data_IF_242508652081
#
_entry.id   IF_242508652081
#
_cell.length_a   1.000
_cell.length_b   1.000
_cell.length_c   1.000
_cell.angle_alpha   90.00
_cell.angle_beta   90.00
_cell.angle_gamma   90.00
#
_symmetry.space_group_name_H-M   'P 1'
#
loop_
_entity.id
_entity.type
_entity.pdbx_description
1 polymer ?
#
# COMPACT_ATOMS: atom_id res chain seq x y z
N UNK A 1 -13.96 2.88 -23.38
CA UNK A 1 -13.52 1.95 -22.11
C UNK A 1 -13.28 2.84 -20.92
N UNK A 2 -14.23 2.40 -19.38
CA UNK A 2 -14.34 3.53 -18.67
C UNK A 2 -12.81 3.66 -17.74
N UNK A 3 -12.08 4.53 -17.21
CA UNK A 3 -11.44 4.93 -16.92
C UNK A 3 -11.60 4.25 -15.18
N UNK A 4 -10.32 3.23 -15.21
CA UNK A 4 -10.62 2.21 -13.87
C UNK A 4 -9.96 3.47 -12.77
N UNK A 5 -10.63 3.47 -11.50
CA UNK A 5 -10.39 3.77 -10.66
C UNK A 5 -9.61 3.11 -8.87
N UNK A 6 -8.54 3.68 -9.22
CA UNK A 6 -7.70 3.02 -7.90
C UNK A 6 -7.49 3.78 -6.38
N UNK A 7 -8.30 3.16 -5.54
CA UNK A 7 -7.92 4.01 -3.97
C UNK A 7 -7.12 3.79 -3.53
N UNK A 8 -5.56 4.45 -2.89
CA UNK A 8 -4.53 4.31 -2.94
C UNK A 8 -4.39 4.97 -1.11
N UNK A 9 -3.91 4.03 -0.13
CA UNK A 9 -3.65 4.31 0.95
C UNK A 9 -2.73 4.89 1.35
N UNK A 10 -2.27 6.08 1.11
CA UNK A 10 -1.11 6.45 1.00
C UNK A 10 -0.60 7.81 2.23
N UNK A 11 -0.61 7.24 3.09
CA UNK A 11 -0.32 7.79 4.75
C UNK A 11 1.41 7.18 4.56
N UNK A 12 2.03 6.62 3.93
CA UNK A 12 3.26 6.42 4.21
C UNK A 12 4.02 7.23 3.11
N UNK A 13 3.77 8.23 2.31
CA UNK A 13 4.71 8.93 1.69
C UNK A 13 4.07 10.60 2.58
N UNK A 14 3.09 10.83 4.19
CA UNK A 14 3.28 11.41 4.99
C UNK A 14 4.52 11.76 5.60
N UNK A 15 4.78 13.18 5.73
CA UNK A 15 6.17 13.84 6.42
C UNK A 15 7.70 12.98 6.11
N UNK A 16 8.31 12.59 6.92
CA UNK A 16 9.76 12.65 6.15
C UNK A 16 9.55 10.97 5.66
N UNK A 17 9.77 10.92 4.15
CA UNK A 17 9.85 10.05 3.35
C UNK A 17 10.41 8.88 4.29
N UNK A 18 9.71 7.45 4.25
CA UNK A 18 10.00 6.37 4.69
C UNK A 18 10.48 5.55 3.32
N UNK A 19 10.51 4.39 3.73
CA UNK A 19 11.34 3.29 2.19
C UNK A 19 9.48 2.82 1.40
N UNK A 20 8.57 2.84 2.47
CA UNK A 20 7.66 2.52 1.39
C UNK A 20 6.97 3.92 0.56
N UNK A 21 7.11 4.74 1.77
CA UNK A 21 6.60 6.21 1.20
C UNK A 21 7.27 6.49 -0.23
N UNK A 22 9.00 5.87 -0.32
CA UNK A 22 9.66 5.92 -2.04
C UNK A 22 9.15 5.16 -2.42
N UNK A 23 8.82 3.70 -2.17
CA UNK A 23 8.70 2.35 -3.47
C UNK A 23 7.18 3.35 -3.91
N UNK A 24 6.39 4.12 -2.98
CA UNK A 24 4.81 4.48 -3.46
C UNK A 24 4.97 5.70 -4.73
N UNK A 25 5.99 6.89 -4.15
CA UNK A 25 6.89 7.63 -4.80
C UNK A 25 7.33 7.35 -6.56
N UNK A 26 7.78 6.62 -6.32
CA UNK A 26 8.40 5.88 -7.54
C UNK A 26 7.52 4.83 -8.55
N UNK A 27 6.60 4.21 -7.59
CA UNK A 27 5.35 3.37 -8.36
C UNK A 27 4.84 4.46 -8.92
N UNK A 28 3.91 5.44 -8.42
CA UNK A 28 3.52 6.36 -9.10
C UNK A 28 4.14 7.28 -10.29
N UNK A 29 5.19 7.63 -10.00
CA UNK A 29 6.25 8.51 -11.08
C UNK A 29 6.25 6.77 -12.00
N UNK A 30 6.40 5.73 -12.04
CA UNK A 30 7.04 4.95 -13.03
C UNK A 30 5.35 4.78 -13.64
N UNK A 31 4.51 4.71 -13.19
CA UNK A 31 2.73 4.65 -13.56
C UNK A 31 2.24 6.11 -14.47
N UNK A 32 3.06 6.97 -14.11
CA UNK A 32 2.61 8.09 -15.34
C UNK A 32 2.75 8.08 -16.53
N UNK A 33 4.58 7.32 -16.48
CA UNK A 33 5.25 7.53 -17.99
C UNK A 33 4.61 6.39 -18.85
N UNK A 34 3.43 5.46 -18.21
CA UNK A 34 2.86 4.25 -19.22
C UNK A 34 1.24 4.25 -19.31
N UNK A 35 0.82 5.49 -19.02
CA UNK A 35 -0.67 5.78 -19.20
C UNK A 35 -1.41 4.54 -18.91
N UNK A 36 -2.79 4.62 -18.85
CA UNK A 36 -3.77 5.51 -19.16
C UNK A 36 -5.19 4.89 -18.75
N UNK A 37 -6.14 5.54 -18.58
CA UNK A 37 -7.67 4.95 -18.05
C UNK A 37 -7.26 4.35 -16.64
N UNK A 38 -6.28 4.84 -16.23
CA UNK A 38 -6.29 5.05 -14.33
C UNK A 38 -6.31 6.43 -13.85
N UNK A 39 -7.15 6.89 -13.52
CA UNK A 39 -7.56 7.60 -11.91
C UNK A 39 -7.07 7.17 -10.88
N UNK A 40 -6.12 7.65 -10.00
CA UNK A 40 -5.47 7.37 -8.50
C UNK A 40 -6.06 7.99 -7.51
N UNK A 41 -6.76 7.82 -7.04
CA UNK A 41 -6.76 8.27 -5.82
C UNK A 41 -6.19 8.53 -4.57
N UNK A 42 -5.23 8.91 -4.22
CA UNK A 42 -4.08 8.73 -3.21
C UNK A 42 -5.03 9.70 -1.33
N UNK A 43 -5.41 8.87 -0.32
CA UNK A 43 -5.56 9.31 0.78
C UNK A 43 -4.90 9.55 1.86
N UNK A 44 -4.95 10.59 2.07
CA UNK A 44 -3.33 11.07 3.31
C UNK A 44 -4.53 11.45 4.54
N UNK A 45 -4.06 10.74 5.78
CA UNK A 45 -4.41 11.12 7.16
C UNK A 45 -3.76 12.70 7.79
N UNK A 46 -2.53 13.53 6.94
CA UNK A 46 -1.88 14.19 7.50
C UNK A 46 -1.55 14.99 6.10
N UNK A 47 -0.24 15.80 5.91
CA UNK A 47 0.08 16.55 5.40
C UNK A 47 0.70 15.65 3.67
N UNK A 48 0.42 15.72 2.15
CA UNK A 48 1.23 15.09 1.60
C UNK A 48 2.53 15.83 1.64
N UNK A 49 3.75 14.79 0.89
CA UNK A 49 4.95 15.13 0.63
C UNK A 49 4.95 16.37 -0.34
N UNK A 50 5.43 17.38 -0.18
CA UNK A 50 5.66 18.62 -0.93
C UNK A 50 6.74 18.34 -2.58
N UNK A 51 7.04 17.30 -2.76
CA UNK A 51 7.50 16.70 -3.87
C UNK A 51 6.46 16.57 -4.92
N UNK A 52 5.16 15.87 -4.69
CA UNK A 52 3.91 16.11 -5.54
C UNK A 52 2.88 17.02 -5.66
N UNK A 53 3.80 17.38 -7.50
CA UNK A 53 2.70 18.30 -7.82
C UNK A 53 1.51 17.43 -8.73
N UNK A 54 -0.02 17.12 -8.05
CA UNK A 54 -0.97 17.27 -8.13
C UNK A 54 -1.71 17.58 -8.79
N UNK A 55 -1.24 18.69 -9.66
CA UNK A 55 -2.24 20.08 -10.49
C UNK A 55 -1.98 19.27 -12.14
N UNK A 56 -3.38 18.51 -12.38
CA UNK A 56 -4.18 18.31 -13.78
C UNK A 56 -3.61 17.12 -14.26
N UNK A 57 -3.49 16.29 -13.84
CA UNK A 57 -3.19 14.77 -14.20
C UNK A 57 -3.95 13.69 -13.31
N UNK A 58 -4.05 12.24 -13.65
CA UNK A 58 -5.00 11.69 -13.09
C UNK A 58 -5.03 11.16 -11.83
N UNK A 59 -4.30 11.92 -10.90
CA UNK A 59 -3.93 11.74 -9.58
C UNK A 59 -4.56 12.68 -8.84
N UNK A 60 -5.28 11.92 -7.88
CA UNK A 60 -6.61 12.82 -6.81
C UNK A 60 -6.01 12.92 -5.55
N UNK A 61 -5.98 13.48 -4.70
CA UNK A 61 -5.10 13.60 -3.47
C UNK A 61 -6.69 14.10 -2.59
N UNK A 62 -7.28 13.29 -1.18
CA UNK A 62 -8.24 13.29 -0.58
C UNK A 62 -7.10 13.33 0.43
N UNK A 63 -7.45 14.34 1.60
CA UNK A 63 -7.30 14.61 3.47
C UNK A 63 -8.40 14.40 3.83
N UNK A 64 -7.93 13.26 5.05
CA UNK A 64 -9.04 13.00 5.91
C UNK A 64 -8.87 14.44 6.99
N UNK A 65 -10.44 14.43 7.97
CA UNK A 65 -10.57 15.27 8.80
C UNK A 65 -10.02 14.84 9.89
N UNK A 66 -9.46 13.87 9.85
CA UNK A 66 -9.02 12.81 11.11
C UNK A 66 -8.10 12.82 11.70
N UNK A 67 -7.89 13.64 12.57
CA UNK A 67 -6.02 14.01 13.61
C UNK A 67 -5.71 13.24 14.32
N UNK A 68 -6.32 11.49 14.31
CA UNK A 68 -6.60 11.29 15.58
C UNK A 68 -5.35 9.64 15.18
N UNK A 69 -5.41 8.82 15.97
CA UNK A 69 -4.88 7.56 15.52
C UNK A 69 -4.54 7.21 14.35
N UNK A 70 -3.51 7.47 14.24
CA UNK A 70 -3.18 6.44 12.76
C UNK A 70 -3.68 5.12 12.31
N UNK A 71 -3.22 4.22 13.17
CA UNK A 71 -3.82 3.07 12.90
C UNK A 71 -5.65 2.71 13.33
N UNK A 72 -6.31 3.66 13.87
CA UNK A 72 -7.96 3.78 14.06
C UNK A 72 -8.31 4.30 12.90
N UNK A 73 -7.50 5.25 11.56
CA UNK A 73 -7.89 5.91 10.42
C UNK A 73 -7.75 5.16 9.41
N UNK A 74 -6.44 4.46 9.27
CA UNK A 74 -6.11 3.70 8.60
C UNK A 74 -6.97 2.09 8.49
N UNK A 75 -7.28 1.76 10.27
CA UNK A 75 -8.22 0.48 10.08
C UNK A 75 -9.66 0.48 9.83
N UNK A 76 -10.40 1.86 9.93
CA UNK A 76 -11.93 2.04 10.16
C UNK A 76 -12.04 3.36 9.59
N UNK A 77 -11.56 4.29 9.77
CA UNK A 77 -12.48 5.30 9.14
C UNK A 77 -11.80 5.67 7.45
N UNK A 78 -11.12 5.71 7.20
CA UNK A 78 -10.20 5.57 6.00
C UNK A 78 -11.76 4.48 4.97
N UNK A 79 -11.93 3.94 5.47
CA UNK A 79 -13.05 2.90 4.78
C UNK A 79 -13.88 3.78 3.94
N UNK A 80 -14.80 4.59 4.25
CA UNK A 80 -15.47 5.68 4.32
C UNK A 80 -15.46 6.63 2.99
N UNK A 81 -14.01 6.74 3.13
CA UNK A 81 -13.61 7.88 2.32
C UNK A 81 -13.12 6.80 0.94
N UNK A 82 -12.53 6.22 0.98
CA UNK A 82 -12.29 4.85 0.11
C UNK A 82 -14.10 4.89 -0.95
N UNK A 83 -14.60 4.45 -0.10
CA UNK A 83 -16.21 4.29 -0.46
C UNK A 83 -16.82 4.93 -1.53
N UNK A 84 -16.56 6.25 -0.82
CA UNK A 84 -17.60 7.48 -1.36
C UNK A 84 -16.73 8.05 -2.77
N UNK A 85 -15.61 7.16 -3.12
CA UNK A 85 -14.86 7.81 -4.41
C UNK A 85 -15.41 6.50 -5.21
N UNK A 86 -16.20 5.31 -4.78
CA UNK A 86 -16.50 3.90 -5.49
C UNK A 86 -15.56 3.32 -6.30
N UNK A 87 -13.93 2.90 -5.93
CA UNK A 87 -13.15 2.66 -6.50
C UNK A 87 -13.34 1.15 -6.94
N UNK A 88 -12.75 1.20 -8.11
CA UNK A 88 -12.81 -0.50 -8.82
C UNK A 88 -11.65 -1.32 -8.12
N UNK A 89 -10.73 -0.79 -7.33
CA UNK A 89 -9.43 -1.51 -6.53
C UNK A 89 -9.46 -0.36 -5.86
N UNK A 90 -9.10 -1.58 -4.32
CA UNK A 90 -8.00 -0.33 -3.22
C UNK A 90 -6.59 -0.89 -3.50
N UNK A 91 -5.40 -0.30 -3.69
CA UNK A 91 -4.23 -0.32 -3.07
C UNK A 91 -3.81 -0.06 -1.77
N UNK A 92 -2.98 -1.14 -1.14
CA UNK A 92 -2.02 -1.30 0.08
C UNK A 92 -0.78 -1.17 0.03
N UNK A 93 -0.68 -0.19 -0.23
CA UNK A 93 1.04 -0.20 -0.49
C UNK A 93 1.77 -0.71 0.44
N UNK A 94 1.81 -0.78 2.05
CA UNK A 94 2.04 -1.48 2.98
C UNK A 94 1.71 -2.98 3.53
N UNK A 95 1.61 -3.54 4.77
CA UNK A 95 1.22 -4.83 4.88
C UNK A 95 -0.40 -4.99 5.68
N UNK A 96 -1.05 -3.29 4.86
CA UNK A 96 -2.42 -3.54 5.84
C UNK A 96 -3.12 -2.99 5.06
N UNK A 97 -4.42 -3.39 5.18
CA UNK A 97 -6.10 -3.09 4.26
C UNK A 97 -6.81 -2.41 5.76
N UNK A 98 -8.05 -1.66 5.25
CA UNK A 98 -8.67 -1.67 6.44
C UNK A 98 -9.89 -2.33 6.70
N UNK A 99 -10.44 -2.40 7.54
CA UNK A 99 -11.73 -2.96 8.05
C UNK A 99 -12.68 -2.81 7.29
N UNK A 100 -13.99 -3.67 6.90
CA UNK A 100 -15.06 -3.16 6.15
C UNK A 100 -14.77 -3.05 4.54
N UNK A 101 -13.80 -3.17 4.25
CA UNK A 101 -13.81 -3.06 2.71
C UNK A 101 -14.14 -3.84 2.03
N UNK A 102 -15.07 -3.51 1.06
CA UNK A 102 -15.99 -3.88 -0.06
C UNK A 102 -15.00 -4.15 -1.67
N UNK A 103 -14.64 -3.21 -1.96
CA UNK A 103 -13.98 -2.99 -2.89
C UNK A 103 -12.58 -4.07 -3.07
N UNK A 104 -12.47 -5.17 -4.26
CA UNK A 104 -11.39 -5.53 -4.67
C UNK A 104 -10.30 -4.73 -4.30
N UNK A 105 -9.10 -5.88 -3.48
CA UNK A 105 -7.62 -5.39 -3.04
C UNK A 105 -6.54 -5.80 -3.21
N UNK A 106 -5.39 -4.91 -3.41
CA UNK A 106 -4.44 -5.66 -3.66
C UNK A 106 -3.30 -4.85 -2.90
N UNK A 107 -2.55 -6.00 -1.91
CA UNK A 107 -1.86 -5.22 -0.85
C UNK A 107 -0.30 -5.56 -1.06
N UNK A 108 0.87 -4.64 -1.10
CA UNK A 108 2.52 -5.11 -0.70
C UNK A 108 2.56 -5.42 0.62
N UNK A 109 3.79 -6.58 0.32
CA UNK A 109 4.24 -6.68 2.02
C UNK A 109 5.55 -6.87 1.31
N UNK A 110 6.07 -5.86 2.01
CA UNK A 110 7.85 -5.85 1.80
C UNK A 110 8.15 -6.60 2.55
N UNK A 111 8.38 -6.93 3.98
CA UNK A 111 8.51 -7.86 5.03
C UNK A 111 7.92 -8.58 5.62
N UNK A 112 8.49 -9.49 6.30
CA UNK A 112 7.77 -10.03 7.40
C UNK A 112 8.85 -10.36 8.48
N UNK A 113 9.74 -9.51 8.73
CA UNK A 113 10.71 -9.85 9.73
C UNK A 113 9.68 -10.39 11.22
N UNK A 114 8.56 -9.60 11.78
CA UNK A 114 8.16 -9.63 12.77
C UNK A 114 7.46 -11.24 13.15
N UNK A 115 7.73 -11.70 11.93
CA UNK A 115 7.32 -13.82 11.96
C UNK A 115 8.51 -14.22 12.34
N UNK A 116 9.89 -13.56 11.49
CA UNK A 116 10.82 -14.74 11.10
C UNK A 116 11.84 -14.30 12.14
N UNK A 117 11.58 -13.04 12.77
CA UNK A 117 12.97 -12.62 14.05
C UNK A 117 12.17 -11.57 14.72
N UNK A 118 11.45 -12.54 15.75
CA UNK A 118 10.18 -11.93 16.36
C UNK A 118 10.79 -11.31 17.98
N UNK A 119 11.95 -11.78 18.13
CA UNK A 119 12.79 -11.31 18.87
C UNK A 119 13.69 -9.51 18.57
N UNK A 120 13.26 -9.28 17.31
CA UNK A 120 13.24 -8.31 17.39
C UNK A 120 12.45 -7.00 17.34
N UNK A 121 11.12 -7.49 17.68
CA UNK A 121 9.65 -6.66 17.96
C UNK A 121 9.65 -6.73 19.56
N UNK A 122 9.04 -5.71 20.00
CA UNK A 122 8.11 -5.71 21.09
C UNK A 122 6.72 -6.78 20.82
N UNK A 123 6.30 -7.33 21.65
CA UNK A 123 5.41 -8.15 22.12
C UNK A 123 3.86 -7.59 21.75
N UNK A 124 3.99 -6.83 22.09
CA UNK A 124 2.93 -5.91 21.52
C UNK A 124 2.35 -5.33 19.76
N UNK A 125 3.71 -4.45 19.59
CA UNK A 125 4.47 -4.39 18.39
C UNK A 125 4.01 -5.53 17.33
N UNK A 126 4.40 -6.34 17.58
CA UNK A 126 5.13 -8.05 16.87
C UNK A 126 3.20 -8.45 16.68
N UNK A 127 2.57 -8.52 17.33
CA UNK A 127 1.03 -9.17 17.40
C UNK A 127 0.58 -8.34 16.38
N UNK A 128 0.49 -6.79 16.31
CA UNK A 128 -0.41 -6.02 15.83
C UNK A 128 -0.02 -6.44 14.56
N UNK A 129 1.25 -5.91 14.11
CA UNK A 129 1.88 -6.49 12.69
C UNK A 129 1.12 -8.06 12.54
N UNK A 130 1.79 -9.08 13.10
CA UNK A 130 1.25 -10.13 12.19
C UNK A 130 -0.19 -10.62 12.09
N UNK A 131 -1.58 -9.81 12.71
CA UNK A 131 -2.38 -9.90 12.88
C UNK A 131 -2.93 -9.07 11.95
N UNK A 132 -2.63 -7.69 11.50
CA UNK A 132 -2.73 -6.84 10.47
C UNK A 132 -2.60 -7.46 8.94
N UNK A 133 -0.91 -8.08 9.01
CA UNK A 133 -1.00 -8.81 7.80
C UNK A 133 -1.27 -9.78 7.42
N UNK A 134 -1.59 -10.76 8.21
CA UNK A 134 -2.08 -11.88 7.93
C UNK A 134 -3.24 -12.42 7.50
N UNK A 135 -4.22 -11.25 7.97
CA UNK A 135 -5.72 -10.05 7.61
C UNK A 135 -5.34 -9.85 5.95
N UNK A 136 -4.64 -8.79 5.94
CA UNK A 136 -4.59 -8.06 4.63
C UNK A 136 -4.45 -8.70 3.79
N UNK A 137 -3.18 -9.92 3.92
CA UNK A 137 -3.11 -11.37 2.65
C UNK A 137 -4.38 -11.95 2.43
N UNK A 138 -5.03 -12.34 3.28
CA UNK A 138 -6.46 -13.33 3.65
C UNK A 138 -7.03 -12.60 2.74
N UNK A 139 -7.72 -11.19 2.78
CA UNK A 139 -9.17 -10.42 2.53
C UNK A 139 -8.20 -9.55 0.95
N UNK A 140 -7.22 -9.76 0.52
CA UNK A 140 -7.11 -8.85 -0.54
C UNK A 140 -7.24 -10.06 -1.84
N UNK A 141 -7.87 -9.65 -3.07
CA UNK A 141 -7.55 -10.78 -4.20
C UNK A 141 -6.08 -10.93 -4.80
N UNK A 142 -4.84 -10.13 -4.39
CA UNK A 142 -3.65 -10.25 -4.64
C UNK A 142 -2.97 -9.65 -3.71
N UNK A 143 -1.49 -10.61 -3.66
CA UNK A 143 -0.66 -10.01 -2.82
C UNK A 143 0.73 -9.57 -3.50
N UNK A 144 1.62 -8.65 -3.36
CA UNK A 144 2.50 -8.09 -3.75
C UNK A 144 3.70 -8.91 -3.21
N UNK A 145 4.56 -9.40 -3.70
CA UNK A 145 6.13 -9.21 -2.95
C UNK A 145 7.14 -8.91 -3.71
N UNK A 146 7.84 -8.56 -2.97
CA UNK A 146 9.34 -7.72 -3.42
C UNK A 146 10.24 -8.32 -4.04
N UNK A 147 10.09 -9.93 -3.96
CA UNK A 147 11.01 -10.69 -3.87
C UNK A 147 10.24 -11.84 -4.46
N UNK A 148 11.13 -13.48 -5.17
CA UNK A 148 11.05 -14.55 -4.99
C UNK A 148 11.12 -15.15 -3.80
N UNK A 149 12.06 -14.80 -2.98
CA UNK A 149 12.45 -15.25 -1.45
C UNK A 149 11.21 -14.66 -0.03
N UNK A 150 10.46 -13.45 -0.90
CA UNK A 150 9.54 -13.30 0.19
C UNK A 150 8.15 -13.87 -0.38
N UNK A 151 7.83 -14.15 -1.94
CA UNK A 151 6.82 -14.70 -1.92
C UNK A 151 6.78 -16.07 -1.42
N UNK A 152 8.13 -17.29 -1.70
CA UNK A 152 8.27 -18.16 -0.90
C UNK A 152 7.68 -17.90 0.80
N UNK A 153 8.26 -16.96 1.32
CA UNK A 153 8.11 -16.77 3.43
C UNK A 153 6.32 -16.74 2.94
N UNK A 154 5.68 -15.44 2.35
CA UNK A 154 4.20 -15.64 2.13
C UNK A 154 3.20 -16.92 1.99
N UNK A 155 3.72 -17.38 0.95
CA UNK A 155 3.17 -19.02 0.98
C UNK A 155 3.41 -19.61 2.22
N UNK A 156 4.67 -20.12 2.86
CA UNK A 156 5.08 -21.08 3.73
C UNK A 156 4.19 -20.31 5.16
N UNK A 157 4.64 -18.79 5.56
CA UNK A 157 4.11 -18.52 6.68
C UNK A 157 2.92 -17.97 6.57
N UNK A 158 2.00 -17.61 5.71
CA UNK A 158 0.56 -17.27 5.55
C UNK A 158 -0.01 -18.01 5.12
N UNK A 159 0.23 -19.31 3.88
CA UNK A 159 -0.70 -20.20 3.76
C UNK A 159 -1.05 -19.63 2.22
N UNK A 160 -0.91 -19.12 1.53
CA UNK A 160 -1.61 -18.24 0.42
C UNK A 160 -0.98 -19.57 -0.59
N UNK A 161 -2.28 -19.47 -1.70
CA UNK A 161 -2.05 -20.15 -2.72
C UNK A 161 -0.69 -19.77 -3.88
N UNK A 162 -0.43 -20.23 -4.44
CA UNK A 162 0.78 -19.28 -5.88
C UNK A 162 -0.03 -18.84 -6.31
N UNK A 163 -0.84 -18.96 -6.95
CA UNK A 163 -1.88 -17.39 -8.09
C UNK A 163 -2.20 -16.20 -6.98
N UNK A 164 -2.32 -16.02 -5.72
CA UNK A 164 -2.48 -15.15 -4.56
C UNK A 164 -1.46 -14.22 -4.67
N UNK A 165 -0.24 -14.76 -5.02
CA UNK A 165 1.14 -13.80 -5.10
C UNK A 165 1.78 -14.03 -6.01
N UNK A 166 1.96 -12.16 -6.40
CA UNK A 166 2.48 -11.62 -7.29
C UNK A 166 4.09 -11.39 -7.32
N UNK A 167 5.12 -11.58 -7.73
CA UNK A 167 6.49 -11.06 -7.65
C UNK A 167 6.53 -9.50 -8.65
N UNK A 168 6.39 -8.49 -7.40
CA UNK A 168 7.15 -7.37 -8.39
C UNK A 168 8.35 -6.56 -7.66
N UNK A 169 9.14 -6.40 -8.13
CA UNK A 169 10.62 -5.97 -7.77
C UNK A 169 10.18 -4.67 -7.90
N UNK A 170 10.88 -4.02 -7.08
CA UNK A 170 11.29 -2.77 -6.70
C UNK A 170 12.14 -2.45 -7.61
N UNK A 171 11.71 -0.86 -8.51
CA UNK A 171 12.46 -0.15 -9.38
C UNK A 171 14.01 0.47 -8.69
N UNK A 172 14.99 0.88 -9.46
CA UNK A 172 15.83 1.47 -8.81
C UNK A 172 16.24 2.85 -9.90
N UNK A 173 16.11 4.08 -9.35
CA UNK A 173 16.34 5.52 -9.69
C UNK A 173 17.49 5.71 -10.42
N UNK A 174 18.08 5.13 -11.77
CA UNK A 174 19.07 4.80 -12.69
C UNK A 174 19.97 6.38 -12.76
N UNK A 175 19.30 6.88 -12.62
CA UNK A 175 19.63 8.74 -12.82
C UNK A 175 20.21 9.01 -12.00
N UNK A 176 19.99 7.99 -10.13
CA UNK A 176 20.25 9.19 -8.95
C UNK A 176 21.69 7.88 -8.38
N UNK A 177 21.33 6.72 -9.11
CA UNK A 177 22.25 5.15 -9.04
C UNK A 177 22.89 5.34 -10.07
N UNK A 178 23.77 5.63 -10.73
CA UNK A 178 24.69 5.64 -12.41
C UNK A 178 25.83 4.88 -11.47
N UNK A 179 26.79 3.75 -12.36
CA UNK A 179 28.26 3.50 -11.77
C UNK A 179 29.08 4.97 -12.33
#
# INVERSE_FOLDING_TARGET
MGTMKVGVIAAEMEGRATGVGRYLEGLLEGLELWEHGIEWHLFFQGDPPLSLDFQGGPIHAHYSRHHGSRVLWEQVLITRELEAVEPDVVFGPAYTLPFGLRAPSVVTIHDISFEVLPEEFGLRERWRRRILARRAARVAQRVLAVSEHMAGLLRAQFGLAPGRVAVVPHGIDTKQFSP
#
